data_IF_294679979343
#
_entry.id   IF_294679979343
#
_cell.length_a   1.000
_cell.length_b   1.000
_cell.length_c   1.000
_cell.angle_alpha   90.00
_cell.angle_beta   90.00
_cell.angle_gamma   90.00
#
_symmetry.space_group_name_H-M   'P 1'
#
loop_
_entity.id
_entity.type
_entity.pdbx_description
1 polymer ?
#
# COMPACT_ATOMS: atom_id res chain seq x y z
N UNK A 1 8.80 -17.32 -16.90
CA UNK A 1 9.41 -17.87 -15.40
C UNK A 1 10.28 -16.78 -15.47
N UNK A 2 10.24 -16.58 -14.22
CA UNK A 2 11.46 -15.64 -13.16
C UNK A 2 11.90 -16.75 -12.21
N UNK A 3 13.32 -16.74 -12.83
CA UNK A 3 14.29 -17.80 -11.53
C UNK A 3 14.67 -16.80 -10.78
N UNK A 4 14.51 -17.40 -9.20
CA UNK A 4 15.55 -16.48 -8.32
C UNK A 4 16.72 -16.99 -8.66
N UNK A 5 18.05 -16.33 -8.59
CA UNK A 5 19.31 -16.48 -9.12
C UNK A 5 19.98 -15.39 -8.52
N UNK A 6 20.92 -15.62 -6.88
CA UNK A 6 21.68 -14.66 -6.29
C UNK A 6 23.07 -14.34 -6.92
N UNK A 7 23.41 -13.44 -6.90
CA UNK A 7 24.62 -13.00 -7.23
C UNK A 7 25.45 -13.43 -6.68
N UNK A 8 25.47 -14.02 -5.45
CA UNK A 8 26.45 -14.46 -4.47
C UNK A 8 26.16 -16.09 -4.09
N UNK A 9 27.20 -16.69 -4.78
CA UNK A 9 26.96 -18.40 -4.79
C UNK A 9 27.53 -19.16 -2.80
N UNK A 10 26.19 -19.43 -2.40
CA UNK A 10 26.35 -19.80 -1.18
C UNK A 10 26.46 -21.44 -1.04
N UNK A 11 27.53 -22.24 -0.83
CA UNK A 11 27.89 -23.65 -1.19
C UNK A 11 27.03 -24.59 -0.12
N UNK A 12 26.16 -25.38 -0.50
CA UNK A 12 25.10 -26.45 0.72
C UNK A 12 26.19 -26.95 1.43
N UNK A 13 27.31 -27.45 1.25
CA UNK A 13 28.34 -27.85 2.00
C UNK A 13 28.59 -27.02 3.29
N UNK A 14 28.14 -25.44 3.56
CA UNK A 14 28.54 -24.76 4.55
C UNK A 14 27.26 -23.66 5.16
N UNK A 15 26.14 -23.88 4.29
CA UNK A 15 24.86 -23.10 3.79
C UNK A 15 24.11 -24.10 4.23
N UNK A 16 23.32 -24.23 5.31
CA UNK A 16 21.76 -24.22 4.83
C UNK A 16 21.04 -23.36 4.18
N UNK A 17 19.91 -23.94 3.44
CA UNK A 17 19.16 -23.17 2.18
C UNK A 17 17.38 -23.10 2.40
N UNK A 18 16.74 -22.37 2.47
CA UNK A 18 15.40 -22.46 3.00
C UNK A 18 14.41 -21.24 2.03
N UNK A 19 13.69 -21.88 0.99
CA UNK A 19 12.75 -21.02 0.17
C UNK A 19 11.31 -20.67 1.07
N UNK A 20 11.08 -19.16 1.24
CA UNK A 20 9.60 -19.43 1.60
C UNK A 20 8.80 -18.34 1.23
N UNK A 21 7.68 -18.80 0.59
CA UNK A 21 6.37 -17.65 0.62
C UNK A 21 6.66 -16.89 1.75
N UNK A 22 6.44 -15.43 2.08
CA UNK A 22 6.08 -15.42 3.60
C UNK A 22 5.00 -14.55 3.05
N UNK A 23 4.45 -14.14 4.26
CA UNK A 23 2.76 -13.73 4.90
C UNK A 23 2.61 -12.40 4.00
N UNK A 24 3.46 -11.59 3.54
CA UNK A 24 3.74 -10.09 2.39
C UNK A 24 3.40 -10.80 1.28
N UNK A 25 3.42 -12.10 0.76
CA UNK A 25 3.68 -12.45 -0.72
C UNK A 25 4.92 -12.53 -1.50
N UNK A 26 5.93 -12.05 -0.91
CA UNK A 26 7.12 -12.13 -1.15
C UNK A 26 7.65 -13.72 -1.03
N UNK A 27 8.07 -14.16 -2.28
CA UNK A 27 8.92 -15.37 -2.06
C UNK A 27 10.15 -14.89 -2.17
N UNK A 28 11.03 -15.65 -0.72
CA UNK A 28 12.05 -14.94 -0.49
C UNK A 28 13.18 -16.54 -0.52
N UNK A 29 14.80 -16.60 -0.85
CA UNK A 29 15.66 -17.55 -0.42
C UNK A 29 16.51 -16.84 0.76
N UNK A 30 16.37 -18.20 1.96
CA UNK A 30 17.58 -17.39 2.88
C UNK A 30 18.86 -18.71 3.08
N UNK A 31 19.42 -17.94 3.53
CA UNK A 31 20.73 -19.13 3.91
C UNK A 31 21.14 -19.07 5.84
N UNK A 32 21.82 -19.99 6.24
CA UNK A 32 21.77 -19.92 7.22
C UNK A 32 23.58 -21.08 7.35
N UNK A 33 24.51 -20.16 7.99
CA UNK A 33 25.61 -21.14 7.88
C UNK A 33 25.80 -22.10 8.77
N UNK A 34 26.19 -23.27 8.64
CA UNK A 34 26.63 -24.30 9.36
C UNK A 34 27.28 -24.08 10.67
N UNK A 35 27.43 -24.58 11.75
CA UNK A 35 28.02 -24.37 13.21
C UNK A 35 29.61 -24.65 12.52
N UNK A 36 29.94 -25.70 11.37
CA UNK A 36 31.03 -26.04 10.97
C UNK A 36 31.63 -24.75 10.17
N UNK A 37 31.01 -23.74 9.73
CA UNK A 37 31.18 -22.30 8.92
C UNK A 37 31.09 -21.56 9.37
N UNK A 38 30.21 -21.04 10.57
CA UNK A 38 29.90 -19.90 11.69
C UNK A 38 31.19 -19.64 12.62
N UNK A 39 31.67 -20.60 12.53
CA UNK A 39 33.23 -20.07 13.19
C UNK A 39 32.58 -19.68 14.97
N UNK A 40 32.01 -20.81 15.64
CA UNK A 40 31.29 -20.51 16.98
C UNK A 40 29.98 -19.42 16.98
N UNK A 41 29.76 -18.56 16.76
CA UNK A 41 29.18 -17.45 16.52
C UNK A 41 27.39 -17.94 16.03
N UNK A 42 26.37 -17.94 17.10
CA UNK A 42 25.22 -17.24 16.54
C UNK A 42 24.95 -17.03 15.37
N UNK A 43 24.39 -17.69 13.96
CA UNK A 43 24.18 -17.02 13.03
C UNK A 43 22.60 -16.53 12.60
N UNK A 44 22.26 -15.56 11.98
CA UNK A 44 20.61 -15.80 11.89
C UNK A 44 20.61 -16.04 10.39
N UNK A 45 19.42 -16.36 10.08
CA UNK A 45 18.87 -16.56 8.74
C UNK A 45 19.05 -15.13 7.74
N UNK A 46 19.29 -15.44 6.82
CA UNK A 46 20.38 -13.92 5.84
C UNK A 46 19.44 -13.85 4.54
N UNK A 47 18.33 -12.93 4.20
CA UNK A 47 17.83 -12.74 2.85
C UNK A 47 18.91 -12.83 1.71
N UNK A 48 19.15 -14.10 0.64
CA UNK A 48 20.12 -13.18 -0.41
C UNK A 48 19.11 -13.17 -1.74
N UNK A 49 17.85 -13.59 -1.87
CA UNK A 49 17.29 -13.16 -3.15
C UNK A 49 15.69 -13.35 -2.78
N UNK A 50 15.20 -12.87 -3.67
CA UNK A 50 13.81 -12.63 -3.37
C UNK A 50 12.67 -12.00 -4.79
N UNK A 51 11.48 -12.71 -4.75
CA UNK A 51 10.84 -12.34 -5.89
C UNK A 51 8.96 -12.38 -5.32
N UNK A 52 8.60 -11.02 -6.05
CA UNK A 52 9.24 -9.78 -7.04
C UNK A 52 9.88 -9.46 -5.99
N UNK A 53 10.80 -8.25 -6.89
CA UNK A 53 11.68 -7.56 -6.16
C UNK A 53 10.76 -6.30 -5.57
N UNK A 54 10.05 -6.05 -6.56
CA UNK A 54 9.29 -4.63 -5.97
C UNK A 54 7.51 -5.54 -5.78
N UNK A 55 7.04 -5.71 -4.98
CA UNK A 55 5.81 -6.24 -5.32
C UNK A 55 4.58 -5.47 -4.97
N UNK A 56 4.84 -3.74 -4.31
CA UNK A 56 4.05 -3.08 -4.45
C UNK A 56 3.83 -2.64 -6.42
N UNK A 57 4.76 -2.61 -6.66
CA UNK A 57 4.19 -2.55 -7.78
C UNK A 57 4.16 -3.86 -9.35
N UNK A 58 4.44 -5.15 -8.78
CA UNK A 58 4.11 -6.15 -9.45
C UNK A 58 2.93 -6.73 -9.01
N UNK A 59 2.14 -6.30 -7.44
CA UNK A 59 1.00 -7.14 -7.59
C UNK A 59 -0.30 -5.82 -7.77
N UNK A 60 -0.45 -6.05 -8.77
CA UNK A 60 -2.05 -4.68 -8.82
C UNK A 60 -2.82 -6.01 -9.81
N UNK A 61 -3.91 -5.43 -9.08
CA UNK A 61 -5.48 -6.72 -9.31
C UNK A 61 -6.54 -5.82 -9.81
N UNK A 62 -6.95 -6.60 -10.77
CA UNK A 62 -8.60 -5.98 -10.76
C UNK A 62 -9.48 -6.11 -10.13
N UNK A 63 -9.34 -7.33 -9.03
CA UNK A 63 -10.35 -7.84 -8.26
C UNK A 63 -9.71 -7.93 -7.10
N UNK A 64 -9.82 -7.26 -5.90
CA UNK A 64 -9.00 -7.42 -4.61
C UNK A 64 -8.13 -5.90 -4.18
N UNK A 65 -7.61 -6.35 -3.12
CA UNK A 65 -7.01 -5.07 -2.58
C UNK A 65 -5.39 -4.67 -2.98
N UNK A 66 -4.87 -5.48 -3.80
CA UNK A 66 -3.76 -5.73 -4.34
C UNK A 66 -2.78 -6.11 -3.10
N UNK A 67 -1.49 -5.61 -2.79
CA UNK A 67 -0.40 -6.26 -2.10
C UNK A 67 -0.74 -6.19 -0.23
N UNK A 68 -1.39 -5.74 -0.18
CA UNK A 68 -2.10 -4.84 1.29
C UNK A 68 -3.39 -5.12 1.62
N UNK A 69 -3.92 -5.38 0.67
CA UNK A 69 -5.37 -5.23 0.67
C UNK A 69 -5.80 -3.73 0.85
N UNK A 70 -7.32 -3.86 1.12
CA UNK A 70 -8.12 -2.91 0.42
C UNK A 70 -8.15 -1.29 1.40
N UNK A 71 -8.10 0.16 1.09
CA UNK A 71 -7.76 1.04 1.82
C UNK A 71 -6.73 0.97 2.61
N UNK A 72 -6.24 0.56 1.97
CA UNK A 72 -4.35 0.21 2.50
C UNK A 72 -3.48 0.78 1.43
N UNK A 73 -1.78 0.89 1.69
CA UNK A 73 -1.43 1.10 0.61
C UNK A 73 0.07 0.47 0.80
N UNK A 74 0.73 0.06 -0.26
CA UNK A 74 1.80 -0.69 0.05
C UNK A 74 3.14 0.37 -0.06
N UNK A 75 4.41 0.02 0.65
CA UNK A 75 5.93 0.99 0.52
C UNK A 75 6.72 -0.29 1.38
N UNK A 76 7.59 0.70 1.83
CA UNK A 76 8.87 -0.26 2.04
C UNK A 76 9.52 0.62 3.19
N UNK A 77 9.63 -0.45 4.34
CA UNK A 77 10.35 -0.12 5.17
C UNK A 77 11.79 0.39 5.56
N UNK A 78 12.20 0.56 6.32
CA UNK A 78 14.03 0.98 6.38
C UNK A 78 14.79 -0.02 6.38
N UNK A 79 14.33 -1.35 6.71
CA UNK A 79 15.00 -2.64 6.24
C UNK A 79 14.33 -3.24 4.69
N UNK A 80 14.30 -2.39 4.13
CA UNK A 80 13.68 -3.24 2.42
C UNK A 80 12.16 -3.87 2.26
N UNK A 81 11.38 -4.56 3.38
CA UNK A 81 10.64 -5.08 3.55
C UNK A 81 9.40 -4.66 3.51
N UNK A 82 8.66 -5.20 2.77
CA UNK A 82 6.91 -4.81 2.36
C UNK A 82 6.37 -4.19 3.46
N UNK A 83 5.56 -2.86 3.73
CA UNK A 83 5.32 -2.47 5.08
C UNK A 83 3.85 -1.77 4.77
N UNK A 84 2.57 -2.44 4.90
CA UNK A 84 1.43 -2.07 5.07
C UNK A 84 1.22 -1.02 5.68
N UNK A 85 0.38 -0.02 5.20
CA UNK A 85 -0.29 0.86 6.00
C UNK A 85 -1.56 1.58 5.52
N UNK A 86 -2.15 2.18 6.47
CA UNK A 86 -3.38 2.63 6.29
C UNK A 86 -3.85 4.45 6.18
N UNK A 87 -4.54 4.93 5.77
CA UNK A 87 -4.94 6.47 5.95
C UNK A 87 -4.94 6.45 7.15
N UNK A 88 -4.86 8.12 7.18
CA UNK A 88 -5.51 8.51 8.44
C UNK A 88 -6.82 8.34 8.86
N UNK A 89 -6.86 8.21 9.62
CA UNK A 89 -8.52 7.77 10.39
C UNK A 89 -9.26 6.46 10.02
N UNK A 90 -8.06 5.75 9.50
CA UNK A 90 -8.48 4.28 9.15
C UNK A 90 -7.84 3.27 10.05
N UNK A 91 -8.12 2.24 10.42
CA UNK A 91 -7.62 0.88 11.46
C UNK A 91 -7.45 -0.34 10.65
N UNK A 92 -6.98 -1.12 10.94
CA UNK A 92 -6.62 -2.45 10.60
C UNK A 92 -8.12 -3.23 10.63
N UNK A 93 -8.18 -4.21 9.46
CA UNK A 93 -9.39 -4.94 9.64
C UNK A 93 -9.04 -6.24 10.99
N UNK A 94 -7.77 -6.66 10.39
CA UNK A 94 -7.44 -7.24 11.67
C UNK A 94 -5.87 -6.87 11.81
N UNK A 95 -5.02 -6.55 13.31
CA UNK A 95 -4.00 -6.05 13.03
C UNK A 95 -3.19 -6.70 13.69
N UNK A 96 -3.34 -8.26 13.24
CA UNK A 96 -2.22 -9.36 13.07
C UNK A 96 -1.63 -10.00 11.65
N UNK A 97 -2.62 -9.09 10.95
CA UNK A 97 -2.52 -9.24 9.93
C UNK A 97 -2.69 -7.80 8.61
N UNK A 98 -2.22 -7.19 8.71
CA UNK A 98 -1.64 -5.81 7.80
C UNK A 98 -2.37 -6.03 6.37
N UNK A 99 -1.81 -7.45 5.42
CA UNK A 99 -2.02 -7.39 4.37
C UNK A 99 -3.23 -7.34 4.18
N UNK A 100 -4.82 -7.62 5.24
CA UNK A 100 -5.54 -7.79 4.88
C UNK A 100 -6.52 -6.37 4.70
N UNK A 101 -5.81 -5.54 4.47
CA UNK A 101 -6.09 -3.66 4.71
C UNK A 101 -6.71 -3.24 5.71
N UNK A 102 -7.26 -1.97 5.21
CA UNK A 102 -7.91 -1.37 6.42
C UNK A 102 -9.66 -0.88 6.54
N UNK A 103 -9.97 -0.32 7.22
CA UNK A 103 -11.47 0.19 7.22
C UNK A 103 -11.33 1.21 7.86
N UNK A 104 -12.38 2.42 7.31
CA UNK A 104 -12.51 3.67 8.20
C UNK A 104 -12.89 3.56 9.27
N UNK A 105 -12.49 4.21 10.14
CA UNK A 105 -13.09 4.62 12.08
C UNK A 105 -13.77 5.27 12.03
N UNK A 106 -14.42 5.85 10.52
CA UNK A 106 -15.96 7.15 10.99
C UNK A 106 -16.71 6.44 9.77
N UNK A 107 -18.07 7.25 10.18
CA UNK A 107 -19.56 7.05 9.49
C UNK A 107 -18.57 7.45 8.09
N UNK A 108 -19.20 6.90 6.83
CA UNK A 108 -19.18 7.63 5.75
C UNK A 108 -20.65 8.32 5.39
N UNK A 109 -20.11 9.77 4.76
CA UNK A 109 -21.34 10.17 4.33
C UNK A 109 -22.34 9.20 3.58
N UNK A 110 -24.08 9.71 4.19
CA UNK A 110 -25.31 8.85 2.89
C UNK A 110 -26.10 9.94 2.46
N UNK A 111 -25.53 9.28 0.68
CA UNK A 111 -26.02 10.14 0.08
C UNK A 111 -27.57 9.92 -0.04
N UNK A 112 -28.18 8.96 0.48
CA UNK A 112 -29.82 8.69 0.55
C UNK A 112 -30.60 9.67 1.40
N UNK A 113 -29.48 9.74 2.95
CA UNK A 113 -30.34 10.62 3.81
C UNK A 113 -30.45 12.33 3.92
N UNK A 114 -29.33 12.73 2.73
CA UNK A 114 -29.15 14.43 2.98
C UNK A 114 -28.00 14.58 3.54
N UNK A 115 -28.45 13.82 5.00
CA UNK A 115 -26.64 14.41 5.70
C UNK A 115 -25.27 14.06 4.80
N UNK A 116 -25.23 15.87 4.79
CA UNK A 116 -23.94 16.15 3.24
C UNK A 116 -22.93 16.01 4.49
N UNK A 117 -21.75 16.59 3.76
CA UNK A 117 -19.99 16.35 4.43
C UNK A 117 -20.27 17.43 5.57
N UNK A 118 -20.81 17.67 6.41
CA UNK A 118 -20.57 18.68 7.49
C UNK A 118 -19.65 17.15 8.68
N UNK A 119 -18.38 17.76 8.88
CA UNK A 119 -17.73 17.35 9.32
C UNK A 119 -16.82 16.29 8.85
N UNK A 120 -16.12 16.61 7.61
CA UNK A 120 -15.24 15.78 6.44
C UNK A 120 -14.51 16.13 6.02
N UNK A 121 -13.23 15.87 6.31
CA UNK A 121 -11.51 16.67 5.10
C UNK A 121 -10.83 16.35 4.40
N UNK A 122 -10.32 16.67 3.28
CA UNK A 122 -9.48 15.80 2.84
C UNK A 122 -8.29 15.87 3.46
N UNK A 123 -7.68 15.14 3.47
CA UNK A 123 -5.85 14.88 3.93
C UNK A 123 -5.01 14.37 2.92
N UNK A 124 -4.47 15.54 2.69
CA UNK A 124 -2.94 15.38 1.23
C UNK A 124 -2.28 14.55 1.84
N UNK A 125 -1.65 13.78 0.87
CA UNK A 125 -0.30 12.90 0.81
C UNK A 125 -0.10 12.86 -0.41
N UNK A 126 1.70 13.35 -0.56
CA UNK A 126 2.21 13.21 -1.26
C UNK A 126 2.98 11.78 -1.58
N UNK A 127 3.29 11.26 -3.36
CA UNK A 127 3.63 10.12 -3.57
C UNK A 127 2.75 9.29 -3.44
N UNK A 128 1.34 9.08 -3.36
CA UNK A 128 0.33 8.41 -3.33
C UNK A 128 -0.27 8.05 -4.03
N UNK A 129 -0.49 6.80 -4.68
CA UNK A 129 -1.95 6.43 -5.50
C UNK A 129 -2.13 5.10 -5.07
N UNK A 130 -3.55 4.69 -5.48
CA UNK A 130 -4.74 3.71 -5.27
C UNK A 130 -5.19 3.24 -7.09
N UNK A 131 -4.15 2.53 -7.86
CA UNK A 131 -3.81 2.63 -9.24
C UNK A 131 -5.35 1.37 -9.26
N UNK A 132 -6.14 2.60 -10.59
CA UNK A 132 -7.32 2.08 -11.21
C UNK A 132 -8.68 2.12 -9.82
N UNK A 133 -9.59 1.18 -10.92
CA UNK A 133 -11.12 1.71 -10.34
C UNK A 133 -11.45 3.35 -10.31
N UNK A 134 -11.15 4.06 -10.80
CA UNK A 134 -11.49 5.29 -10.84
C UNK A 134 -12.87 5.29 -11.59
N UNK A 135 -13.70 5.95 -10.76
CA UNK A 135 -15.13 6.19 -11.35
C UNK A 135 -15.66 7.34 -12.33
N UNK A 136 -14.44 8.67 -12.26
CA UNK A 136 -14.65 9.73 -12.56
C UNK A 136 -13.22 10.36 -13.09
N UNK A 137 -12.74 10.71 -14.04
CA UNK A 137 -12.04 11.38 -14.56
C UNK A 137 -12.19 13.14 -15.11
N UNK A 138 -11.12 14.01 -14.49
CA UNK A 138 -11.33 15.09 -15.18
C UNK A 138 -9.30 15.52 -15.41
N UNK A 139 -9.76 16.40 -16.74
CA UNK A 139 -8.75 17.27 -17.75
C UNK A 139 -9.25 18.08 -18.24
N UNK A 140 -8.66 19.20 -18.30
CA UNK A 140 -7.44 19.70 -17.19
C UNK A 140 -8.20 19.93 -16.18
N UNK A 141 -7.45 19.87 -14.62
CA UNK A 141 -8.31 20.16 -13.40
C UNK A 141 -6.73 20.27 -12.56
N UNK A 142 -7.44 21.97 -11.59
CA UNK A 142 -5.88 21.94 -10.53
C UNK A 142 -6.04 21.30 -9.68
N UNK A 143 -4.87 21.26 -8.97
CA UNK A 143 -5.05 19.75 -7.43
C UNK A 143 -6.15 20.80 -6.59
N UNK A 144 -6.22 22.30 -6.47
CA UNK A 144 -7.28 22.31 -4.60
C UNK A 144 -8.77 22.13 -5.71
N UNK A 145 -8.80 22.28 -7.16
CA UNK A 145 -10.23 22.02 -7.79
C UNK A 145 -10.59 20.15 -7.42
N UNK A 146 -9.31 19.75 -7.67
CA UNK A 146 -9.59 18.10 -7.76
C UNK A 146 -10.40 17.63 -6.39
N UNK A 147 -9.56 18.56 -5.24
CA UNK A 147 -9.74 18.20 -3.52
C UNK A 147 -11.35 18.33 -3.57
N UNK A 148 -11.12 19.53 -4.02
CA UNK A 148 -13.11 20.19 -4.02
C UNK A 148 -14.40 19.49 -4.65
N UNK A 149 -13.99 19.04 -6.08
CA UNK A 149 -14.67 17.93 -6.43
C UNK A 149 -15.16 16.52 -5.81
N UNK A 150 -13.43 16.17 -5.01
CA UNK A 150 -14.31 14.73 -4.00
C UNK A 150 -15.35 15.63 -3.01
N UNK A 151 -14.82 16.57 -2.06
CA UNK A 151 -16.04 16.70 -1.28
C UNK A 151 -17.29 17.02 -1.47
N UNK A 152 -17.54 18.25 -2.18
CA UNK A 152 -18.46 17.93 -3.27
C UNK A 152 -19.50 16.81 -3.55
N UNK A 153 -18.71 15.79 -3.85
CA UNK A 153 -19.78 14.11 -4.22
C UNK A 153 -19.16 13.23 -3.37
N UNK A 154 -20.74 12.97 -2.57
CA UNK A 154 -21.10 12.22 -1.98
C UNK A 154 -20.64 10.67 -1.43
N UNK A 155 -20.14 10.30 -2.91
CA UNK A 155 -19.87 9.40 -3.44
C UNK A 155 -18.28 9.19 -3.06
N UNK A 156 -17.74 10.25 -3.36
CA UNK A 156 -16.39 10.38 -3.19
C UNK A 156 -15.64 10.02 -1.83
N UNK A 157 -14.62 9.24 -2.01
CA UNK A 157 -13.39 9.21 -0.86
C UNK A 157 -12.43 9.29 -0.74
N UNK A 158 -11.89 9.38 -1.89
CA UNK A 158 -10.76 10.17 -2.42
C UNK A 158 -10.45 10.69 -3.81
N UNK A 159 -9.79 11.63 -3.80
CA UNK A 159 -9.35 12.13 -5.04
C UNK A 159 -7.70 12.10 -5.42
N UNK A 160 -7.18 11.31 -6.54
CA UNK A 160 -5.58 11.40 -7.04
C UNK A 160 -5.57 12.77 -8.37
N UNK A 161 -3.95 13.20 -7.89
CA UNK A 161 -3.73 14.15 -9.07
C UNK A 161 -2.59 14.24 -9.52
N UNK A 162 -2.28 14.46 -10.65
CA UNK A 162 -0.82 13.90 -11.65
C UNK A 162 0.19 15.35 -11.08
N UNK A 163 -0.33 16.02 -10.57
CA UNK A 163 0.68 17.14 -10.07
C UNK A 163 0.76 18.09 -11.47
N UNK A 164 -0.01 17.85 -12.60
CA UNK A 164 -0.17 18.64 -13.77
C UNK A 164 -1.30 18.97 -14.33
N UNK A 165 -2.33 18.22 -14.66
CA UNK A 165 -3.63 18.79 -14.83
C UNK A 165 -5.28 17.13 -14.71
N UNK A 166 -4.20 15.85 -14.98
CA UNK A 166 -5.45 15.10 -14.39
C UNK A 166 -5.49 14.83 -12.86
N UNK A 167 -7.30 14.44 -12.38
CA UNK A 167 -7.75 14.26 -11.35
C UNK A 167 -8.86 12.81 -11.46
N UNK A 168 -8.78 12.28 -10.73
CA UNK A 168 -9.53 10.52 -10.66
C UNK A 168 -10.05 10.53 -9.39
N UNK A 169 -11.45 10.36 -9.28
CA UNK A 169 -11.94 10.30 -8.09
C UNK A 169 -12.12 8.73 -7.54
N UNK A 170 -12.16 8.76 -6.62
CA UNK A 170 -12.13 6.93 -6.45
C UNK A 170 -13.27 6.96 -5.51
N UNK A 171 -13.97 6.10 -4.98
CA UNK A 171 -15.12 5.20 -4.39
C UNK A 171 -14.45 4.49 -3.53
N UNK A 172 -14.86 4.20 -2.53
CA UNK A 172 -13.97 2.47 -1.07
C UNK A 172 -14.59 1.70 -2.11
N UNK A 173 -14.17 0.31 -1.70
CA UNK A 173 -13.24 0.21 -1.23
C UNK A 173 -11.70 0.72 -2.60
N UNK A 174 -10.90 1.33 -1.75
CA UNK A 174 -9.47 1.39 -2.65
C UNK A 174 -9.02 0.38 -2.80
N UNK A 175 -8.30 0.26 -3.83
CA UNK A 175 -7.59 -1.13 -4.29
C UNK A 175 -6.07 -0.95 -4.87
N UNK A 176 -4.86 -1.92 -4.78
CA UNK A 176 -3.32 -1.55 -5.56
C UNK A 176 -3.01 -0.35 -4.69
N UNK A 177 -2.87 0.20 -3.14
CA UNK A 177 -2.69 0.88 -2.98
C UNK A 177 -1.36 1.33 -2.51
N UNK A 178 -0.43 2.59 -3.30
CA UNK A 178 1.49 2.50 -3.53
C UNK A 178 1.80 3.89 -2.68
N UNK A 179 3.02 3.81 -1.89
CA UNK A 179 3.82 4.63 -1.55
C UNK A 179 4.56 4.56 -1.79
N UNK A 180 5.91 5.29 -2.57
CA UNK A 180 6.78 5.83 -2.80
C UNK A 180 7.39 6.58 -3.54
N UNK A 181 8.72 7.07 -3.67
CA UNK A 181 9.68 8.10 -4.66
C UNK A 181 9.45 7.71 -6.00
N UNK A 182 8.29 6.44 -6.47
CA UNK A 182 8.61 5.73 -7.77
C UNK A 182 7.05 6.81 -8.10
N UNK A 183 6.13 6.74 -7.29
CA UNK A 183 4.99 7.25 -7.47
C UNK A 183 4.64 9.00 -7.34
N UNK A 184 4.12 9.34 -8.87
CA UNK A 184 4.31 10.71 -9.24
C UNK A 184 2.79 11.18 -9.10
N UNK A 185 2.17 11.06 -7.85
CA UNK A 185 0.68 10.98 -7.31
C UNK A 185 0.35 11.52 -6.83
N UNK A 186 -0.65 12.80 -6.02
CA UNK A 186 -1.08 13.03 -4.89
C UNK A 186 -2.18 12.51 -4.47
N UNK A 187 -2.20 12.19 -3.34
CA UNK A 187 -3.56 12.10 -3.06
C UNK A 187 -4.42 12.65 -1.79
N UNK A 188 -5.80 12.85 -2.30
CA UNK A 188 -6.67 13.78 -1.03
C UNK A 188 -7.27 12.19 -0.75
N UNK A 189 -7.79 11.99 0.22
CA UNK A 189 -7.97 11.36 1.17
C UNK A 189 -9.41 11.97 2.15
N UNK A 190 -10.59 11.19 2.30
CA UNK A 190 -11.78 11.61 3.28
C UNK A 190 -10.88 11.00 4.48
N UNK A 191 -11.40 12.07 5.47
CA UNK A 191 -11.61 11.75 6.45
C UNK A 191 -12.24 12.28 7.40
N UNK A 192 -12.86 11.94 8.44
CA UNK A 192 -13.94 12.39 9.36
C UNK A 192 -12.90 13.18 10.52
N UNK A 193 -13.39 14.45 10.83
CA UNK A 193 -13.09 15.45 11.53
C UNK A 193 -14.07 15.31 13.18
N UNK A 194 -13.21 14.56 14.05
CA UNK A 194 -13.26 14.28 15.05
C UNK A 194 -13.38 15.90 15.84
N UNK A 195 -14.85 16.03 16.44
CA UNK A 195 -15.33 17.11 17.44
C UNK A 195 -14.93 17.49 18.26
N UNK A 196 -14.35 16.42 19.31
CA UNK A 196 -13.86 15.76 20.85
C UNK A 196 -12.40 15.96 20.84
N UNK A 197 -11.37 16.90 20.11
CA UNK A 197 -10.25 17.71 21.07
C UNK A 197 -10.96 19.38 20.85
#
# INVERSE_FOLDING_TARGET
MTTLTSSTTYPTSDFYHRGTLDHDGVFRHYVHPRPSAAGGAAAEWVVIDFKPTDICQSLITSLGGGACGHNSYCGYDVKQMVACQGPLGYSWVDPNKTYMGCKPDFTMPSCISGVWSEGFQMVRVENLDFWGEDYEQFNPMGEAECMQQCLDDCFCAASIHDGISNCWKKKLPFSNGRIGSYVDRIAFIEVGVNKDI
#
